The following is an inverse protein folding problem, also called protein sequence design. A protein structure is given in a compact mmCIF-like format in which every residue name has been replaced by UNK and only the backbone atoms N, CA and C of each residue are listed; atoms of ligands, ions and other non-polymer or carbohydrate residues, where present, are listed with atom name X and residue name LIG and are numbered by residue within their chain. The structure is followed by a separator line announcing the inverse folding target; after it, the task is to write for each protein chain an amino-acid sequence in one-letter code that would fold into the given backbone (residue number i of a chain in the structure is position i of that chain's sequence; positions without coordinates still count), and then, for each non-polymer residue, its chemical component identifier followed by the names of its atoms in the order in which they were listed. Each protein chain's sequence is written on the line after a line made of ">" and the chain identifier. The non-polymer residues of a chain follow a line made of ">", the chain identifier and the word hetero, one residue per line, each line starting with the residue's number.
data_IF_753677132536
#
_entry.id   IF_753677132536
#
_cell.length_a   1.000
_cell.length_b   1.000
_cell.length_c   1.000
_cell.angle_alpha   90.00
_cell.angle_beta   90.00
_cell.angle_gamma   90.00
#
_symmetry.space_group_name_H-M   'P 1'
#
loop_
_entity.id
_entity.type
_entity.pdbx_description
1 polymer ?
#
# COMPACT_ATOMS: atom_id res chain seq x y z
N UNK A 1 7.65 13.33 2.18
CA UNK A 1 7.36 12.72 3.50
C UNK A 1 8.22 11.62 3.87
N UNK A 2 9.11 12.11 4.29
CA UNK A 2 10.60 11.27 4.66
C UNK A 2 10.18 10.04 5.68
N UNK A 3 10.25 8.62 4.96
CA UNK A 3 9.74 7.72 5.35
C UNK A 3 10.99 6.35 6.09
N UNK A 4 11.44 7.35 6.97
CA UNK A 4 12.54 6.94 8.25
C UNK A 4 11.84 5.68 8.61
N UNK A 5 12.94 4.83 8.72
CA UNK A 5 12.62 3.60 9.73
C UNK A 5 13.43 3.29 10.79
N UNK A 6 12.97 3.69 12.02
CA UNK A 6 14.25 4.08 13.43
C UNK A 6 13.77 2.39 13.98
N UNK A 7 15.24 1.92 14.33
CA UNK A 7 15.49 0.85 15.53
C UNK A 7 16.43 1.24 16.32
N UNK A 8 15.93 1.28 17.51
CA UNK A 8 16.16 2.18 18.48
C UNK A 8 16.76 3.80 18.49
N UNK A 9 18.13 4.08 18.61
CA UNK A 9 18.49 5.36 18.24
C UNK A 9 19.12 5.08 16.32
N UNK A 10 18.69 4.23 16.13
CA UNK A 10 19.39 3.64 14.58
C UNK A 10 18.59 4.14 13.32
N UNK A 11 18.62 5.59 12.75
CA UNK A 11 17.83 5.89 11.33
C UNK A 11 18.20 5.18 10.48
N UNK A 12 17.50 4.44 9.86
CA UNK A 12 17.32 3.69 8.57
C UNK A 12 16.88 3.95 7.53
N UNK A 13 17.72 4.71 6.30
CA UNK A 13 17.07 5.23 5.08
C UNK A 13 16.91 3.97 4.33
N UNK A 14 15.19 3.45 4.33
CA UNK A 14 15.10 2.59 3.15
C UNK A 14 15.21 3.14 1.58
N UNK A 15 15.33 1.98 0.83
CA UNK A 15 15.01 2.10 -0.74
C UNK A 15 13.52 1.48 -0.48
N UNK A 16 12.89 2.79 -1.77
CA UNK A 16 11.23 2.37 -1.69
C UNK A 16 11.35 2.09 -3.17
N UNK A 17 10.45 0.79 -3.47
CA UNK A 17 10.83 0.11 -4.69
C UNK A 17 9.27 -0.88 -4.88
N UNK A 18 8.94 -0.50 -5.85
CA UNK A 18 7.65 -1.79 -6.39
C UNK A 18 6.52 -2.11 -5.10
N UNK A 19 6.22 -0.41 -4.38
CA UNK A 19 5.94 -0.56 -3.48
C UNK A 19 6.04 -1.43 -1.64
N UNK A 20 7.47 -2.08 -1.94
CA UNK A 20 8.16 -2.92 -0.70
C UNK A 20 9.31 -1.79 -0.48
N UNK A 21 9.10 -2.54 0.92
CA UNK A 21 10.53 -1.94 1.47
C UNK A 21 11.92 -2.89 1.44
N UNK A 22 13.22 -1.84 1.05
CA UNK A 22 14.53 -2.18 0.56
C UNK A 22 15.47 -1.80 1.61
N UNK A 23 16.28 -2.45 2.06
CA UNK A 23 17.45 -1.87 2.72
C UNK A 23 18.91 -2.36 2.12
N UNK A 24 19.34 -1.36 1.80
CA UNK A 24 20.88 -0.74 1.56
C UNK A 24 22.03 -2.23 2.19
N UNK A 25 23.04 -3.01 1.58
CA UNK A 25 23.98 -2.96 2.16
C UNK A 25 24.45 -2.37 3.74
N UNK A 26 25.30 -1.03 3.26
CA UNK A 26 25.58 0.06 4.14
C UNK A 26 24.42 0.65 4.99
N UNK A 27 23.21 0.28 5.35
CA UNK A 27 22.25 1.06 5.68
C UNK A 27 22.04 -0.64 7.18
N UNK A 28 21.92 -2.24 6.15
CA UNK A 28 21.85 -2.97 6.89
C UNK A 28 22.99 -3.23 7.95
N UNK A 29 24.21 -3.08 7.54
CA UNK A 29 25.70 -2.60 8.54
C UNK A 29 25.29 -2.10 9.71
N UNK A 30 24.77 -1.09 9.49
CA UNK A 30 24.76 0.41 10.87
C UNK A 30 23.51 -0.37 11.46
N UNK A 31 22.54 -1.46 11.28
CA UNK A 31 21.43 -1.63 12.00
C UNK A 31 22.25 -2.79 12.94
N UNK A 32 23.01 -4.03 12.29
CA UNK A 32 23.86 -4.44 12.89
C UNK A 32 24.97 -4.54 13.86
N UNK A 33 25.33 -3.13 13.91
CA UNK A 33 26.50 -2.70 14.45
C UNK A 33 27.89 -3.34 14.18
N UNK A 34 27.60 -3.49 13.01
CA UNK A 34 28.88 -3.78 12.00
C UNK A 34 30.19 -2.75 11.85
N UNK A 35 31.31 -2.74 12.15
CA UNK A 35 32.42 -1.88 12.15
C UNK A 35 32.68 -1.22 10.26
N UNK A 36 32.33 -2.30 9.52
CA UNK A 36 32.60 -2.26 7.91
C UNK A 36 31.38 -2.46 7.06
N UNK A 37 30.97 -1.72 6.49
CA UNK A 37 29.89 -2.39 5.71
C UNK A 37 29.88 -3.53 4.95
N UNK A 38 31.16 -3.51 4.66
CA UNK A 38 32.15 -5.19 3.69
C UNK A 38 30.94 -6.40 4.40
N UNK A 39 31.26 -5.97 5.49
CA UNK A 39 30.97 -7.55 6.65
C UNK A 39 29.36 -8.08 5.45
N UNK A 40 28.38 -7.25 5.87
CA UNK A 40 27.32 -7.86 4.87
C UNK A 40 27.63 -8.31 3.67
N UNK A 41 28.14 -7.44 2.76
CA UNK A 41 28.60 -7.96 1.43
C UNK A 41 29.06 -9.81 1.41
N UNK A 42 29.88 -9.54 2.52
CA UNK A 42 30.69 -10.89 2.79
C UNK A 42 30.02 -12.04 3.07
N UNK A 43 29.27 -11.93 4.24
CA UNK A 43 27.64 -12.68 4.81
C UNK A 43 27.08 -12.93 3.36
N UNK A 44 26.44 -12.38 2.58
CA UNK A 44 25.67 -12.46 1.30
C UNK A 44 26.46 -13.50 0.18
N UNK A 45 27.85 -12.83 -0.37
CA UNK A 45 28.31 -13.96 -0.80
C UNK A 45 28.98 -15.27 -0.62
N UNK A 46 28.93 -15.39 0.87
CA UNK A 46 29.29 -17.12 1.49
C UNK A 46 27.43 -18.08 1.40
N UNK A 47 26.68 -17.49 1.70
CA UNK A 47 25.37 -17.84 1.74
C UNK A 47 24.58 -17.38 0.53
N UNK A 48 25.17 -17.24 -0.43
CA UNK A 48 24.21 -16.65 -2.08
C UNK A 48 23.62 -17.55 -2.21
N UNK A 49 23.49 -18.82 -2.23
CA UNK A 49 22.77 -20.04 -3.02
C UNK A 49 21.68 -19.67 -1.89
N UNK A 50 20.94 -19.63 -0.84
CA UNK A 50 20.18 -19.20 -0.12
C UNK A 50 19.38 -17.85 -0.58
N UNK A 51 19.84 -16.75 -1.43
CA UNK A 51 19.17 -15.71 -2.02
C UNK A 51 18.43 -16.03 -3.26
N UNK A 52 16.82 -15.76 -3.02
CA UNK A 52 16.43 -15.56 -4.45
C UNK A 52 16.29 -14.33 -5.05
N UNK A 53 16.07 -14.05 -6.16
CA UNK A 53 16.38 -12.31 -6.93
C UNK A 53 14.99 -11.74 -5.88
N UNK A 54 14.04 -12.23 -5.42
CA UNK A 54 13.38 -11.31 -4.60
C UNK A 54 13.65 -10.81 -3.00
N UNK A 55 14.45 -11.39 -3.07
CA UNK A 55 15.72 -11.26 -1.72
C UNK A 55 16.50 -9.78 -1.48
N UNK A 56 17.42 -10.12 -2.99
CA UNK A 56 18.38 -9.17 -2.78
C UNK A 56 18.77 -9.16 -4.38
N UNK A 57 19.09 -7.46 -4.96
CA UNK A 57 19.22 -7.04 -6.49
C UNK A 57 20.12 -6.26 -6.17
N UNK A 58 20.88 -5.52 -7.44
CA UNK A 58 22.00 -4.19 -7.08
C UNK A 58 21.18 -3.20 -7.87
N UNK A 59 21.13 -2.46 -7.53
CA UNK A 59 20.72 -0.86 -7.90
C UNK A 59 21.43 -0.16 -7.98
N UNK A 60 20.96 1.09 -9.00
CA UNK A 60 22.27 2.28 -9.46
C UNK A 60 21.69 3.42 -8.50
N UNK A 61 22.56 3.75 -7.26
CA UNK A 61 21.96 4.52 -6.55
C UNK A 61 22.79 6.25 -6.62
N UNK A 62 22.06 7.39 -7.29
CA UNK A 62 22.54 8.65 -7.12
C UNK A 62 23.18 8.72 -5.94
N UNK A 63 24.38 9.42 -5.86
CA UNK A 63 25.23 9.78 -4.81
C UNK A 63 25.57 11.02 -5.14
N UNK A 64 25.77 11.87 -4.30
CA UNK A 64 26.46 13.43 -4.23
C UNK A 64 27.54 12.82 -4.52
N UNK A 65 28.80 13.23 -5.38
CA UNK A 65 30.25 13.43 -5.56
C UNK A 65 30.73 14.49 -5.01
N UNK A 66 32.36 13.89 -5.16
CA UNK A 66 33.09 15.30 -4.86
C UNK A 66 32.81 16.35 -6.25
N UNK A 67 32.58 17.53 -5.30
CA UNK A 67 32.44 18.80 -6.57
C UNK A 67 31.03 18.45 -6.98
N UNK A 68 30.12 18.30 -6.51
CA UNK A 68 29.03 18.28 -6.75
C UNK A 68 28.58 17.88 -7.86
N UNK A 69 29.30 16.95 -8.41
CA UNK A 69 28.87 15.86 -9.47
C UNK A 69 28.08 14.56 -9.30
N UNK A 70 27.25 13.93 -9.87
CA UNK A 70 26.44 13.17 -9.36
C UNK A 70 27.58 11.73 -9.86
N UNK A 71 26.93 11.06 -8.78
CA UNK A 71 28.27 9.55 -9.25
C UNK A 71 26.79 8.75 -8.96
N UNK A 72 26.98 7.69 -9.97
CA UNK A 72 25.47 6.53 -10.08
C UNK A 72 26.75 5.08 -9.36
N UNK A 73 26.24 4.47 -8.18
CA UNK A 73 27.20 3.58 -7.57
C UNK A 73 26.05 2.43 -7.23
N UNK A 74 26.68 1.79 -8.07
CA UNK A 74 25.83 0.22 -7.94
C UNK A 74 25.72 -0.40 -6.53
N UNK A 75 25.08 -0.33 -5.81
CA UNK A 75 24.86 -0.93 -4.77
C UNK A 75 23.90 -2.30 -4.07
N UNK A 76 24.19 -3.26 -3.83
CA UNK A 76 23.22 -4.68 -3.09
C UNK A 76 22.27 -3.95 -2.37
N UNK A 77 21.05 -3.92 -2.61
CA UNK A 77 19.68 -3.78 -1.87
C UNK A 77 19.12 -5.53 -0.99
N UNK A 78 18.31 -5.38 -0.11
CA UNK A 78 17.73 -6.72 0.19
C UNK A 78 16.62 -5.94 0.42
N UNK A 79 15.51 -7.09 0.43
CA UNK A 79 14.16 -6.55 1.02
C UNK A 79 14.07 -7.31 2.48
N UNK A 80 12.89 -6.86 3.19
CA UNK A 80 12.34 -7.14 4.43
C UNK A 80 13.42 -8.75 4.73
N UNK A 81 12.75 -9.44 3.71
CA UNK A 81 12.88 -11.17 3.96
C UNK A 81 14.40 -11.24 3.81
N UNK A 82 15.08 -10.63 2.55
CA UNK A 82 16.62 -10.73 2.15
C UNK A 82 17.54 -10.20 3.69
N UNK A 83 17.33 -8.95 4.27
CA UNK A 83 17.81 -8.66 5.17
C UNK A 83 17.79 -9.26 6.81
N UNK A 84 16.52 -9.88 7.30
CA UNK A 84 16.63 -10.98 7.97
C UNK A 84 17.16 -12.42 7.84
N UNK A 85 17.38 -12.70 6.25
CA UNK A 85 18.34 -13.82 6.39
C UNK A 85 19.90 -13.34 6.76
N UNK A 86 19.99 -12.09 6.15
CA UNK A 86 21.13 -11.69 6.50
C UNK A 86 22.01 -11.74 8.50
N UNK A 87 20.70 -11.07 9.12
CA UNK A 87 20.66 -11.14 10.42
C UNK A 87 20.47 -12.43 11.03
N UNK A 88 19.94 -13.43 10.12
CA UNK A 88 20.24 -15.01 10.99
C UNK A 88 21.77 -15.54 10.70
N UNK A 89 22.31 -14.76 10.26
CA UNK A 89 24.34 -15.12 10.00
C UNK A 89 24.83 -14.53 11.08
N UNK A 90 24.34 -13.40 11.86
CA UNK A 90 24.88 -12.75 12.84
C UNK A 90 24.43 -13.52 14.08
N UNK A 91 25.47 -13.64 15.07
CA UNK A 91 25.39 -14.11 16.32
C UNK A 91 25.18 -13.05 17.00
N UNK A 92 25.69 -11.56 17.21
CA UNK A 92 25.38 -10.43 18.22
C UNK A 92 23.88 -10.86 18.75
N UNK A 93 23.71 -9.86 20.15
CA UNK A 93 22.54 -9.84 20.50
C UNK A 93 21.75 -8.82 19.54
N UNK A 94 21.79 -7.96 19.43
CA UNK A 94 22.01 -6.93 18.45
C UNK A 94 20.94 -7.50 17.32
N UNK A 95 21.31 -8.26 16.50
CA UNK A 95 20.78 -9.55 15.44
C UNK A 95 19.87 -9.91 15.74
N UNK A 96 19.49 -10.32 17.05
CA UNK A 96 18.45 -10.98 17.71
C UNK A 96 17.28 -10.24 17.79
N UNK A 97 17.14 -8.99 18.13
CA UNK A 97 16.26 -8.56 17.89
C UNK A 97 15.73 -7.31 16.55
N UNK A 98 17.06 -7.37 15.93
CA UNK A 98 16.80 -6.91 14.33
C UNK A 98 16.36 -7.84 13.68
N UNK A 99 16.48 -9.51 13.61
CA UNK A 99 15.40 -10.34 13.33
C UNK A 99 14.13 -10.12 13.58
N UNK A 100 13.81 -9.40 15.13
CA UNK A 100 12.04 -9.38 15.44
C UNK A 100 11.63 -8.24 14.69
N UNK A 101 12.39 -7.31 15.02
CA UNK A 101 12.10 -5.99 14.25
C UNK A 101 11.47 -6.10 12.87
N UNK A 102 12.60 -6.88 12.03
CA UNK A 102 12.60 -6.86 10.75
C UNK A 102 11.19 -8.06 9.96
N UNK A 103 10.79 -8.69 11.05
CA UNK A 103 9.67 -9.69 11.04
C UNK A 103 8.46 -8.40 10.97
N UNK A 104 7.98 -8.14 12.14
CA UNK A 104 7.21 -7.07 12.73
C UNK A 104 7.19 -5.94 11.49
N UNK A 105 7.68 -5.63 10.81
CA UNK A 105 8.00 -4.68 9.39
C UNK A 105 7.77 -5.03 8.43
N UNK A 106 8.16 -7.01 8.29
CA UNK A 106 7.29 -7.44 7.20
C UNK A 106 5.94 -8.06 7.05
N UNK A 107 5.54 -8.04 8.27
CA UNK A 107 3.97 -8.62 8.80
C UNK A 107 3.01 -7.18 8.79
N UNK A 108 3.98 -5.88 8.93
CA UNK A 108 2.90 -4.82 8.91
C UNK A 108 3.12 -4.47 7.05
N UNK A 109 3.90 -4.57 6.16
CA UNK A 109 3.95 -4.33 5.15
C UNK A 109 2.96 -5.63 4.09
N UNK A 110 2.64 -6.73 4.74
CA UNK A 110 1.92 -7.45 4.11
C UNK A 110 0.75 -7.12 4.53
N UNK A 111 0.51 -6.88 5.96
CA UNK A 111 -1.08 -6.37 6.33
C UNK A 111 -1.88 -5.25 5.23
N UNK A 112 -0.99 -4.73 5.11
CA UNK A 112 -1.36 -3.13 4.25
C UNK A 112 -1.54 -3.37 2.59
N UNK A 113 -0.77 -4.48 2.33
CA UNK A 113 -1.40 -4.86 1.04
C UNK A 113 -2.23 -5.87 0.73
N UNK A 114 -2.48 -6.41 2.09
CA UNK A 114 -3.71 -7.10 2.02
C UNK A 114 -5.19 -6.44 2.19
N UNK A 115 -4.90 -5.25 2.88
CA UNK A 115 -6.61 -4.85 2.95
C UNK A 115 -6.03 -3.50 1.64
N UNK A 116 -5.32 -3.21 0.66
CA UNK A 116 -5.14 -3.00 -0.67
C UNK A 116 -5.85 -3.57 -2.24
N UNK A 117 -5.60 -5.15 -1.81
CA UNK A 117 -6.20 -5.54 -2.92
C UNK A 117 -7.57 -6.38 -2.70
N UNK A 118 -8.13 -5.75 -1.40
CA UNK A 118 -9.58 -6.16 -1.18
C UNK A 118 -10.54 -4.92 -1.22
N UNK A 119 -9.68 -4.14 -1.23
CA UNK A 119 -10.60 -2.65 -1.84
C UNK A 119 -10.27 -2.35 -3.43
N UNK A 120 -11.54 -2.83 -3.99
CA UNK A 120 -11.29 -2.32 -5.53
C UNK A 120 -11.21 -0.93 -5.44
N UNK A 121 -10.46 -0.24 -5.98
CA UNK A 121 -10.63 1.13 -5.86
C UNK A 121 -11.37 1.74 -6.89
N UNK A 122 -12.82 1.63 -6.52
CA UNK A 122 -14.53 2.62 -7.02
C UNK A 122 -13.82 3.82 -7.33
N UNK A 123 -13.21 4.73 -8.33
CA UNK A 123 -13.21 6.04 -8.67
C UNK A 123 -14.44 6.57 -8.30
N UNK A 124 -13.93 7.04 -7.49
CA UNK A 124 -14.68 8.54 -6.48
C UNK A 124 -15.58 8.95 -7.31
N UNK A 125 -15.12 9.30 -8.43
CA UNK A 125 -15.75 10.40 -9.50
C UNK A 125 -17.54 9.51 -10.45
N UNK A 126 -17.29 7.86 -10.47
CA UNK A 126 -18.15 6.69 -11.15
C UNK A 126 -19.15 6.65 -9.55
N UNK A 127 -18.17 6.81 -8.45
CA UNK A 127 -19.47 6.84 -7.42
C UNK A 127 -20.50 7.94 -7.07
N UNK A 128 -19.60 9.07 -7.35
CA UNK A 128 -20.53 10.07 -7.34
C UNK A 128 -21.49 10.05 -8.57
N UNK A 129 -21.07 9.74 -9.64
CA UNK A 129 -22.35 9.70 -10.47
C UNK A 129 -23.37 8.77 -10.68
N UNK A 130 -22.80 7.92 -10.26
CA UNK A 130 -24.08 6.73 -9.69
C UNK A 130 -25.07 6.70 -8.50
N UNK A 131 -24.57 7.63 -7.60
CA UNK A 131 -25.78 8.35 -6.40
C UNK A 131 -26.32 9.42 -7.07
N UNK A 132 -25.57 10.57 -7.73
CA UNK A 132 -26.86 11.18 -8.34
C UNK A 132 -27.85 10.68 -9.21
N UNK A 133 -27.00 9.71 -10.39
CA UNK A 133 -28.36 9.62 -11.12
C UNK A 133 -29.09 8.36 -10.32
N UNK A 134 -29.09 7.33 -9.35
CA UNK A 134 -29.92 6.69 -8.66
C UNK A 134 -31.08 8.01 -8.17
N UNK A 135 -30.51 8.60 -7.70
CA UNK A 135 -31.24 10.36 -6.54
C UNK A 135 -32.25 10.67 -8.18
N UNK A 136 -31.12 10.92 -8.80
CA UNK A 136 -32.20 12.03 -10.15
C UNK A 136 -33.72 10.67 -10.75
N UNK A 137 -33.27 9.29 -11.20
CA UNK A 137 -33.69 8.84 -11.13
C UNK A 137 -35.45 8.36 -10.27
N UNK A 138 -35.11 8.66 -9.09
CA UNK A 138 -36.31 8.33 -8.34
C UNK A 138 -36.85 9.16 -8.40
N UNK A 139 -36.19 10.68 -8.30
CA UNK A 139 -36.87 12.41 -8.78
C UNK A 139 -37.58 12.03 -10.10
N UNK A 140 -37.19 11.42 -10.67
CA UNK A 140 -37.84 11.55 -12.32
C UNK A 140 -39.23 10.50 -12.21
N UNK A 141 -39.19 9.65 -11.79
CA UNK A 141 -39.71 8.47 -10.92
C UNK A 141 -41.40 9.03 -10.23
N UNK A 142 -41.40 9.53 -9.51
CA UNK A 142 -42.27 10.27 -8.75
C UNK A 142 -42.81 11.82 -9.42
N UNK A 143 -42.00 12.13 -10.02
CA UNK A 143 -42.55 13.32 -10.45
C UNK A 143 -43.40 13.21 -11.64
N UNK A 144 -43.44 12.11 -12.27
CA UNK A 144 -43.70 11.51 -13.62
C UNK A 144 -44.39 10.28 -12.95
N UNK A 145 -45.07 10.48 -11.92
CA UNK A 145 -46.27 9.38 -10.98
C UNK A 145 -46.12 8.39 -12.02
N UNK A 146 -44.68 7.85 -12.15
CA UNK A 146 -44.83 6.27 -13.00
C UNK A 146 -44.88 5.13 -12.58
N UNK A 147 -45.58 5.38 -10.85
CA UNK A 147 -45.88 4.25 -10.55
C UNK A 147 -47.78 4.02 -11.01
N UNK A 148 -48.55 5.20 -11.18
CA UNK A 148 -49.80 5.61 -11.41
C UNK A 148 -49.81 4.81 -12.77
N UNK A 149 -49.22 5.21 -13.69
CA UNK A 149 -49.12 4.74 -15.16
C UNK A 149 -49.04 3.63 -15.21
N UNK A 150 -47.93 2.87 -14.69
CA UNK A 150 -47.53 1.59 -14.60
C UNK A 150 -48.78 0.44 -14.11
N UNK A 151 -49.32 1.07 -13.06
CA UNK A 151 -50.77 0.20 -12.30
C UNK A 151 -51.94 0.68 -13.20
N UNK A 152 -51.91 1.59 -14.15
CA UNK A 152 -53.07 1.89 -15.26
C UNK A 152 -52.52 1.27 -16.34
N UNK A 153 -51.68 0.48 -16.47
CA UNK A 153 -51.47 -0.19 -18.03
C UNK A 153 -51.28 -1.77 -17.90
N UNK A 154 -51.28 -2.24 -16.09
CA UNK A 154 -51.47 -3.58 -15.91
C UNK A 154 -49.62 -4.08 -15.49
N UNK A 155 -49.32 -3.10 -15.70
CA UNK A 155 -47.70 -4.07 -15.38
C UNK A 155 -46.97 -4.02 -14.46
N UNK A 156 -47.09 -5.40 -14.06
CA UNK A 156 -46.49 -5.97 -12.47
C UNK A 156 -45.04 -5.59 -12.72
N UNK A 157 -44.20 -5.34 -13.38
CA UNK A 157 -42.93 -4.98 -13.43
C UNK A 157 -42.50 -3.52 -13.28
N UNK A 158 -43.60 -2.85 -14.12
CA UNK A 158 -43.40 -1.24 -13.76
C UNK A 158 -43.69 -0.98 -12.23
N UNK A 159 -44.75 -1.32 -11.98
CA UNK A 159 -45.01 -1.48 -9.94
C UNK A 159 -43.87 -2.14 -9.27
N UNK A 160 -43.28 -3.22 -9.38
CA UNK A 160 -42.00 -3.53 -8.40
C UNK A 160 -41.12 -2.39 -8.68
N UNK A 161 -40.57 -2.10 -10.09
CA UNK A 161 -39.72 -0.60 -9.79
C UNK A 161 -39.72 0.14 -8.98
N UNK A 162 -41.05 0.69 -8.65
CA UNK A 162 -41.40 1.38 -7.14
C UNK A 162 -40.53 1.39 -6.07
N UNK A 163 -40.15 0.35 -5.66
CA UNK A 163 -39.71 -0.10 -4.34
C UNK A 163 -37.69 -0.10 -4.89
N UNK A 164 -37.88 -0.62 -5.71
CA UNK A 164 -36.50 -0.32 -6.31
C UNK A 164 -36.19 0.82 -6.81
N UNK A 165 -36.81 2.32 -6.97
CA UNK A 165 -35.95 3.49 -7.09
C UNK A 165 -36.09 3.72 -5.46
N UNK A 166 -37.18 3.75 -4.74
CA UNK A 166 -37.55 4.44 -3.43
C UNK A 166 -36.51 3.35 -2.60
N UNK A 167 -35.82 2.35 -2.63
CA UNK A 167 -35.44 2.16 -1.59
C UNK A 167 -33.41 2.41 -2.32
N UNK A 168 -33.42 2.30 -3.32
CA UNK A 168 -32.04 2.68 -3.78
C UNK A 168 -31.65 4.29 -3.78
N UNK A 169 -32.89 4.83 -3.97
CA UNK A 169 -32.20 6.14 -3.37
C UNK A 169 -32.19 6.43 -1.95
N UNK A 170 -32.83 5.69 -1.25
CA UNK A 170 -32.67 5.77 0.44
C UNK A 170 -31.65 5.91 0.48
N UNK A 171 -30.63 4.70 -0.16
CA UNK A 171 -29.02 4.07 0.10
C UNK A 171 -28.38 5.37 -0.60
N UNK A 172 -28.82 5.34 -2.15
CA UNK A 172 -28.11 6.81 -2.04
C UNK A 172 -27.61 8.49 -1.33
N UNK A 173 -28.75 8.10 -0.98
CA UNK A 173 -29.12 9.39 -0.37
C UNK A 173 -27.89 9.50 1.19
N UNK A 174 -28.09 8.34 1.59
CA UNK A 174 -27.31 7.68 2.69
C UNK A 174 -25.29 8.51 2.15
N UNK A 175 -25.15 7.68 0.73
CA UNK A 175 -23.44 7.83 0.50
C UNK A 175 -22.95 9.15 0.27
N UNK A 176 -24.53 10.03 -0.33
CA UNK A 176 -24.60 11.70 -0.52
C UNK A 176 -23.98 12.14 0.26
N UNK A 177 -24.36 11.96 1.66
CA UNK A 177 -24.00 12.97 2.64
C UNK A 177 -22.18 12.33 3.38
N UNK A 178 -21.85 10.88 3.21
CA UNK A 178 -20.77 10.52 3.33
C UNK A 178 -19.58 11.05 2.63
N UNK A 179 -19.77 11.26 1.04
CA UNK A 179 -19.19 11.58 -0.07
C UNK A 179 -19.40 13.25 0.11
N UNK A 180 -19.83 14.26 0.65
CA UNK A 180 -19.85 15.73 0.91
C UNK A 180 -19.27 15.66 2.16
N UNK A 181 -19.20 14.93 3.67
CA UNK A 181 -18.69 14.71 4.57
C UNK A 181 -16.87 14.60 4.16
N UNK A 182 -16.63 13.94 3.63
CA UNK A 182 -15.16 13.65 3.33
C UNK A 182 -14.86 14.82 2.27
N UNK A 183 -15.37 15.85 1.83
CA UNK A 183 -14.46 16.88 1.13
C UNK A 183 -14.22 18.14 1.71
N UNK A 184 -14.14 18.03 3.53
CA UNK A 184 -13.79 19.00 4.15
C UNK A 184 -12.54 18.40 4.95
N UNK A 185 -11.53 17.91 4.32
CA UNK A 185 -10.21 16.93 4.68
C UNK A 185 -8.86 17.47 3.95
#
# INVERSE_FOLDING_TARGET
>A
MSNQLMFHSTVVQPVKRNNQIWITSTELSKLLQYADSKSVTKIYSRNKDEFTDKMTMVVKLTTNGINNSLRKKSVRIFSLRGAHLIAMFASTNVAKEVRKWLLDLADKEASHSQTRKDMIEVNRTNLICLVHHMLWLNDFYIDNRLYDVFKMLGSNFGVRLHDHFGDGAFVASMFKRQLEKKQLQ
#
